data_IF_545185385142
#
_entry.id   IF_545185385142
#
_cell.length_a   1.000
_cell.length_b   1.000
_cell.length_c   1.000
_cell.angle_alpha   90.00
_cell.angle_beta   90.00
_cell.angle_gamma   90.00
#
_symmetry.space_group_name_H-M   'P 1'
#
loop_
_entity.id
_entity.type
_entity.pdbx_description
1 polymer ?
#
# COMPACT_ATOMS: atom_id res chain seq x y z
N UNK A 1 -21.59 -6.10 33.76
CA UNK A 1 -20.47 -6.00 34.85
C UNK A 1 -19.81 -5.82 36.24
N UNK A 2 -21.08 -6.51 36.96
CA UNK A 2 -20.71 -5.96 38.39
C UNK A 2 -19.14 -4.83 39.23
N UNK A 3 -19.56 -4.22 39.34
CA UNK A 3 -17.83 -3.33 39.84
C UNK A 3 -17.30 -4.34 40.76
N UNK A 4 -18.14 -4.57 41.60
CA UNK A 4 -17.39 -5.22 42.98
C UNK A 4 -17.49 -6.86 42.27
N UNK A 5 -17.33 -7.10 41.19
CA UNK A 5 -17.18 -8.54 40.83
C UNK A 5 -15.66 -8.25 39.88
N UNK A 6 -14.94 -7.40 39.31
CA UNK A 6 -14.36 -6.85 38.83
C UNK A 6 -13.66 -6.71 39.80
N UNK A 7 -13.54 -6.44 40.90
CA UNK A 7 -12.88 -6.13 41.82
C UNK A 7 -12.22 -7.10 42.67
N UNK A 8 -12.79 -8.26 42.95
CA UNK A 8 -12.86 -9.53 43.57
C UNK A 8 -11.43 -10.05 42.12
N UNK A 9 -12.01 -9.92 41.20
CA UNK A 9 -11.19 -10.65 40.55
C UNK A 9 -9.61 -9.85 39.97
N UNK A 10 -9.77 -8.54 40.20
CA UNK A 10 -8.58 -8.09 40.31
C UNK A 10 -7.68 -8.16 41.15
N UNK A 11 -8.49 -8.62 42.85
CA UNK A 11 -7.78 -8.91 43.89
C UNK A 11 -7.02 -10.76 43.52
N UNK A 12 -7.88 -11.14 43.10
CA UNK A 12 -7.75 -12.40 42.69
C UNK A 12 -6.38 -12.64 42.00
N UNK A 13 -5.57 -11.55 41.08
CA UNK A 13 -5.20 -11.86 40.23
C UNK A 13 -5.66 -12.40 38.79
N UNK A 14 -7.07 -12.77 38.46
CA UNK A 14 -7.70 -13.33 37.86
C UNK A 14 -7.68 -12.24 36.55
N UNK A 15 -7.73 -10.89 36.71
CA UNK A 15 -7.84 -10.07 36.16
C UNK A 15 -6.46 -9.14 36.40
N UNK A 16 -5.74 -8.37 35.20
CA UNK A 16 -5.47 -7.28 35.02
C UNK A 16 -5.74 -6.57 34.77
N UNK A 17 -5.71 -5.19 35.53
CA UNK A 17 -5.71 -3.74 34.90
C UNK A 17 -4.27 -3.39 33.35
N UNK A 18 -4.57 -3.29 32.58
CA UNK A 18 -4.19 -2.69 31.38
C UNK A 18 -3.95 -1.54 31.03
N UNK A 19 -5.39 -0.58 31.05
CA UNK A 19 -5.83 0.43 30.52
C UNK A 19 -6.72 1.01 31.63
N UNK A 20 -7.20 2.18 32.07
CA UNK A 20 -8.58 2.51 32.10
C UNK A 20 -9.84 1.62 31.56
N UNK A 21 -10.25 1.11 32.45
CA UNK A 21 -11.95 0.59 31.68
C UNK A 21 -11.32 -1.03 30.97
N UNK A 22 -10.15 -1.20 30.81
CA UNK A 22 -9.85 -2.10 29.74
C UNK A 22 -8.86 -2.89 30.99
N UNK A 23 -8.74 -4.62 30.83
CA UNK A 23 -8.71 -5.63 31.13
C UNK A 23 -8.30 -6.55 30.59
N UNK A 24 -6.93 -7.45 31.21
CA UNK A 24 -6.37 -8.94 30.47
C UNK A 24 -6.73 -9.81 31.54
N UNK A 25 -7.41 -10.89 30.81
CA UNK A 25 -7.37 -11.87 31.47
C UNK A 25 -6.58 -12.45 31.50
N UNK A 26 -5.88 -13.70 32.29
CA UNK A 26 -4.95 -14.56 32.39
C UNK A 26 -3.63 -13.98 32.23
N UNK A 27 -2.75 -14.90 31.71
CA UNK A 27 -0.93 -14.63 32.13
C UNK A 27 -0.14 -13.38 31.72
N UNK A 28 0.97 -13.30 32.45
CA UNK A 28 1.47 -11.86 32.26
C UNK A 28 2.06 -11.42 30.84
N UNK A 29 2.20 -12.47 29.64
CA UNK A 29 2.94 -12.10 28.70
C UNK A 29 1.89 -11.37 27.88
N UNK A 30 1.66 -10.50 27.60
CA UNK A 30 0.98 -9.94 26.68
C UNK A 30 1.76 -9.90 25.26
N UNK A 31 0.97 -10.60 24.37
CA UNK A 31 1.30 -10.44 22.60
C UNK A 31 1.51 -9.02 22.59
N UNK A 32 1.75 -9.12 21.60
CA UNK A 32 2.05 -7.50 20.76
C UNK A 32 0.84 -7.43 20.29
N UNK A 33 -0.21 -7.95 19.83
CA UNK A 33 -1.88 -7.69 19.27
C UNK A 33 -2.78 -7.46 20.99
N UNK A 34 -2.24 -8.14 21.70
CA UNK A 34 -2.97 -7.72 23.22
C UNK A 34 -2.58 -6.34 23.86
N UNK A 35 -1.89 -5.71 23.51
CA UNK A 35 -1.16 -4.64 23.60
C UNK A 35 -1.97 -3.42 22.94
N UNK A 36 -1.94 -3.90 21.61
CA UNK A 36 -2.47 -2.86 20.84
C UNK A 36 -4.50 -2.80 20.64
N UNK A 37 -4.99 -4.23 21.13
CA UNK A 37 -6.30 -4.59 21.19
C UNK A 37 -6.42 -3.50 22.54
N UNK A 38 -5.68 -3.74 23.36
CA UNK A 38 -6.03 -2.85 24.88
C UNK A 38 -6.08 -1.36 24.43
N UNK A 39 -5.09 -0.90 24.07
CA UNK A 39 -5.21 0.14 23.49
C UNK A 39 -6.32 1.04 22.73
N UNK A 40 -6.54 0.21 21.53
CA UNK A 40 -7.77 0.78 21.12
C UNK A 40 -9.18 0.28 22.22
N UNK A 41 -9.61 -0.60 22.72
CA UNK A 41 -10.16 -0.32 23.76
C UNK A 41 -10.38 0.83 24.35
N UNK A 42 -9.52 1.50 25.38
CA UNK A 42 -9.10 2.16 25.95
C UNK A 42 -9.55 3.60 25.25
N UNK A 43 -9.21 3.43 24.12
CA UNK A 43 -9.62 4.80 23.16
C UNK A 43 -11.43 4.91 23.14
N UNK A 44 -12.14 3.49 23.06
CA UNK A 44 -13.79 3.64 23.16
C UNK A 44 -13.68 3.31 21.81
N UNK A 45 -15.18 3.16 21.45
CA UNK A 45 -15.99 2.61 20.07
C UNK A 45 -15.44 3.86 19.21
N UNK A 46 -15.34 3.09 17.85
CA UNK A 46 -14.89 3.87 16.77
C UNK A 46 -13.34 4.35 16.53
N UNK A 47 -12.27 4.33 17.73
CA UNK A 47 -11.17 3.81 17.63
C UNK A 47 -10.31 3.00 16.77
N UNK A 48 -9.11 3.24 16.01
CA UNK A 48 -8.49 2.55 15.33
C UNK A 48 -7.26 2.69 15.28
N UNK A 49 -6.26 1.88 15.46
CA UNK A 49 -4.36 1.85 15.53
C UNK A 49 -4.40 2.22 13.85
N UNK A 50 -3.56 2.89 14.56
CA UNK A 50 -2.80 4.22 13.00
C UNK A 50 -1.43 4.08 13.24
N UNK A 51 -1.05 5.12 12.44
CA UNK A 51 0.26 5.33 12.22
C UNK A 51 1.32 4.80 12.19
N UNK A 52 2.67 5.04 13.02
CA UNK A 52 3.94 3.69 12.76
C UNK A 52 3.23 2.39 13.80
N UNK A 53 2.58 2.42 14.76
CA UNK A 53 1.52 1.36 15.24
C UNK A 53 0.81 -0.03 14.45
N UNK A 54 0.04 0.60 13.27
CA UNK A 54 -0.22 -0.09 12.24
C UNK A 54 0.25 -0.23 11.40
N UNK A 55 1.65 0.98 11.27
CA UNK A 55 2.51 0.39 10.31
C UNK A 55 3.08 -1.22 10.50
N UNK A 56 3.73 -0.42 11.54
CA UNK A 56 4.05 -1.84 11.97
C UNK A 56 3.51 -3.28 12.01
N UNK A 57 2.55 -3.23 12.18
CA UNK A 57 1.43 -4.74 12.41
C UNK A 57 1.24 -5.12 10.94
N UNK A 58 1.44 -3.94 10.30
CA UNK A 58 0.83 -4.37 8.21
C UNK A 58 2.56 -4.61 8.17
N UNK A 59 3.67 -4.30 8.87
CA UNK A 59 4.77 -4.91 8.19
C UNK A 59 5.07 -4.10 6.99
N UNK A 60 4.78 -2.12 7.10
CA UNK A 60 5.14 -1.52 6.08
C UNK A 60 6.66 -0.63 6.57
N UNK A 61 6.89 -1.22 7.81
CA UNK A 61 8.24 -0.08 8.25
C UNK A 61 8.88 -1.09 9.06
N UNK A 62 10.67 -1.70 8.74
CA UNK A 62 10.86 -2.49 9.63
C UNK A 62 11.00 -1.88 11.30
N UNK A 63 11.77 -2.45 11.90
CA UNK A 63 12.36 -1.83 12.81
C UNK A 63 11.46 -2.46 14.39
N UNK A 64 11.60 -2.03 15.70
CA UNK A 64 10.89 -2.72 17.03
C UNK A 64 9.86 -2.41 17.20
N UNK A 65 8.88 -2.86 17.80
CA UNK A 65 7.30 -2.34 18.38
C UNK A 65 7.19 -0.81 18.89
N UNK A 66 6.75 -0.41 17.94
CA UNK A 66 6.25 1.15 18.40
C UNK A 66 5.59 1.35 19.48
N UNK A 67 5.33 2.66 20.56
CA UNK A 67 4.06 2.28 21.36
C UNK A 67 2.43 2.72 20.43
N UNK A 68 1.25 1.85 21.18
CA UNK A 68 0.36 2.16 20.44
C UNK A 68 0.28 3.57 20.02
N UNK A 69 -0.58 3.60 19.00
CA UNK A 69 -0.85 5.24 18.28
C UNK A 69 -2.61 4.60 17.71
N UNK A 70 -2.95 5.26 18.69
CA UNK A 70 -4.91 5.21 17.84
C UNK A 70 -5.38 7.16 17.27
N UNK A 71 -5.96 6.71 15.79
CA UNK A 71 -6.72 7.43 15.62
C UNK A 71 -8.29 7.15 16.40
N UNK A 72 -8.63 8.46 17.15
CA UNK A 72 -10.32 8.69 16.89
C UNK A 72 -10.78 9.87 16.19
N UNK A 73 -12.59 9.82 16.18
CA UNK A 73 -13.23 10.64 15.71
C UNK A 73 -13.66 11.53 16.47
N UNK A 74 -12.79 12.40 16.85
CA UNK A 74 -13.52 13.43 18.42
C UNK A 74 -12.40 14.62 17.96
N UNK A 75 -12.82 15.44 18.23
CA UNK A 75 -12.08 16.69 18.80
C UNK A 75 -11.90 17.12 20.44
N UNK A 76 -12.93 16.47 21.09
CA UNK A 76 -12.08 15.96 22.63
C UNK A 76 -12.17 14.77 23.20
N UNK A 77 -11.57 14.22 24.01
CA UNK A 77 -11.28 14.06 25.08
C UNK A 77 -9.80 13.99 25.59
N UNK A 78 -9.84 13.12 26.88
CA UNK A 78 -8.48 12.84 27.80
C UNK A 78 -7.37 12.11 27.18
N UNK A 79 -5.99 12.67 27.82
CA UNK A 79 -5.02 11.96 27.31
C UNK A 79 -5.12 10.52 27.84
N UNK A 80 -4.08 9.68 26.98
CA UNK A 80 -4.48 7.86 27.58
C UNK A 80 -2.85 7.55 28.12
N UNK A 81 -2.37 7.23 29.03
CA UNK A 81 -1.27 6.80 29.47
C UNK A 81 -0.63 5.75 28.83
N UNK A 82 0.75 6.42 28.27
CA UNK A 82 0.82 5.05 27.05
C UNK A 82 0.09 4.81 25.80
N UNK A 83 -0.18 5.53 25.36
CA UNK A 83 -0.63 5.54 23.97
C UNK A 83 -0.74 6.84 23.37
N UNK A 84 0.01 6.69 22.31
CA UNK A 84 -0.09 8.40 21.20
C UNK A 84 -2.06 8.16 20.87
N UNK A 85 -2.36 9.53 21.18
CA UNK A 85 -3.89 9.53 20.62
C UNK A 85 -4.36 10.41 19.26
N UNK A 86 -4.67 10.58 18.29
CA UNK A 86 -4.53 11.47 17.03
C UNK A 86 -5.95 11.63 17.12
N UNK A 87 -6.55 12.68 16.90
CA UNK A 87 -7.74 13.20 16.71
C UNK A 87 -7.91 13.60 15.26
N UNK A 88 -9.25 13.63 14.92
CA UNK A 88 -9.47 13.64 13.32
C UNK A 88 -11.48 13.97 13.78
N UNK A 89 -11.37 14.79 12.92
CA UNK A 89 -13.00 15.64 12.98
C UNK A 89 -13.86 13.80 12.30
N UNK A 90 -13.26 13.12 11.12
CA UNK A 90 -14.07 12.40 10.31
C UNK A 90 -13.10 11.48 10.25
N UNK A 91 -13.24 10.14 10.56
CA UNK A 91 -13.13 9.19 10.17
C UNK A 91 -14.05 8.09 9.41
N UNK A 92 -13.26 8.10 7.35
CA UNK A 92 -14.25 7.97 6.71
C UNK A 92 -14.20 6.10 6.77
N UNK A 93 -15.87 5.36 6.70
CA UNK A 93 -15.71 4.20 6.68
C UNK A 93 -14.75 3.05 5.92
N UNK A 94 -14.69 3.42 4.96
CA UNK A 94 -13.64 2.95 3.81
C UNK A 94 -12.36 2.93 4.30
N UNK A 95 -11.60 3.53 5.08
CA UNK A 95 -10.49 4.03 5.96
C UNK A 95 -10.18 3.34 7.08
N UNK A 96 -11.28 2.27 7.49
CA UNK A 96 -11.15 1.46 8.47
C UNK A 96 -11.38 -0.03 7.97
N UNK A 97 -10.34 -1.08 8.54
CA UNK A 97 -10.46 -1.91 8.62
C UNK A 97 -10.26 -2.56 9.58
N UNK A 98 -10.16 -4.30 10.02
CA UNK A 98 -9.72 -5.09 10.90
C UNK A 98 -8.90 -6.15 10.51
N UNK A 99 -7.89 -6.08 11.15
CA UNK A 99 -6.37 -7.08 11.20
C UNK A 99 -6.48 -7.91 12.60
N UNK A 100 -6.89 -9.37 12.83
CA UNK A 100 -6.53 -10.23 13.78
C UNK A 100 -8.00 -9.52 15.22
N UNK A 101 -8.63 -9.36 14.95
CA UNK A 101 -9.86 -8.55 15.30
C UNK A 101 -9.31 -7.35 15.92
N UNK A 102 -8.58 -6.45 15.85
CA UNK A 102 -8.04 -4.62 16.17
C UNK A 102 -8.61 -4.25 14.41
N UNK A 103 -9.32 -3.24 15.38
CA UNK A 103 -9.55 -2.08 14.36
C UNK A 103 -8.26 -1.53 13.67
N UNK A 104 -8.24 -1.14 12.44
CA UNK A 104 -6.78 -0.33 11.97
C UNK A 104 -7.37 0.36 10.93
N UNK A 105 -6.95 1.07 10.76
CA UNK A 105 -6.44 1.99 9.60
C UNK A 105 -6.13 1.25 8.50
N UNK A 106 -6.98 1.55 7.27
CA UNK A 106 -6.88 0.85 6.17
C UNK A 106 -5.07 0.80 5.57
N UNK A 107 -3.83 -0.02 4.68
CA UNK A 107 -2.76 0.14 4.47
C UNK A 107 -2.88 2.00 3.51
N UNK A 108 -3.49 2.95 2.84
CA UNK A 108 -3.79 3.89 1.98
C UNK A 108 -3.82 4.99 3.29
N UNK A 109 -4.37 5.05 4.04
CA UNK A 109 -4.77 5.49 5.29
C UNK A 109 -3.61 5.85 6.17
N UNK A 110 -3.28 4.46 6.70
CA UNK A 110 -1.33 4.25 7.50
C UNK A 110 -0.47 5.33 6.62
N UNK A 111 -0.38 4.66 5.43
CA UNK A 111 0.62 5.73 4.33
C UNK A 111 0.49 7.10 4.65
N UNK A 112 -0.75 8.00 4.41
CA UNK A 112 -1.28 9.03 4.53
C UNK A 112 -1.04 9.29 6.12
N UNK A 113 -0.91 9.24 6.93
CA UNK A 113 -0.52 9.01 8.04
C UNK A 113 0.35 9.24 8.40
N UNK A 114 1.45 8.48 7.92
CA UNK A 114 2.91 8.70 7.91
C UNK A 114 3.72 9.70 7.20
N UNK A 115 2.80 10.30 6.08
CA UNK A 115 3.80 10.88 5.10
C UNK A 115 4.47 12.36 5.89
N UNK A 116 3.29 13.19 6.41
CA UNK A 116 3.98 14.05 7.32
C UNK A 116 5.38 14.26 8.24
N UNK A 117 5.08 12.37 8.72
CA UNK A 117 6.55 12.37 9.68
C UNK A 117 7.60 11.46 9.33
N UNK A 118 7.56 10.98 8.29
CA UNK A 118 8.63 9.85 7.87
C UNK A 118 9.67 10.48 6.99
N UNK A 119 10.69 10.55 6.76
CA UNK A 119 11.71 10.80 5.72
C UNK A 119 11.06 10.30 4.66
N UNK A 120 12.04 10.91 3.36
CA UNK A 120 11.06 10.61 1.98
C UNK A 120 11.51 9.17 1.63
N UNK A 121 12.87 8.81 1.70
CA UNK A 121 12.89 7.11 1.61
C UNK A 121 12.13 6.42 2.24
N UNK A 122 12.03 6.49 3.41
CA UNK A 122 11.49 5.63 4.49
C UNK A 122 10.02 5.78 3.77
N UNK A 123 9.25 6.89 3.34
CA UNK A 123 7.39 6.87 2.99
C UNK A 123 8.03 5.75 1.29
N UNK A 124 9.25 6.55 1.16
CA UNK A 124 9.20 5.37 -0.50
C UNK A 124 8.96 4.15 -0.03
N UNK A 125 9.99 3.39 0.62
CA UNK A 125 10.10 2.24 1.18
C UNK A 125 8.67 1.66 1.46
N UNK A 126 8.06 2.61 2.57
CA UNK A 126 6.75 1.98 3.20
C UNK A 126 5.47 1.56 2.17
N UNK A 127 5.49 2.44 0.80
CA UNK A 127 4.79 2.47 -0.51
C UNK A 127 4.98 1.35 -1.37
N UNK A 128 6.21 1.08 -1.37
CA UNK A 128 7.15 -0.34 -1.97
C UNK A 128 6.19 -2.02 -0.99
N UNK A 129 6.35 -1.78 0.36
CA UNK A 129 5.99 -2.17 1.36
C UNK A 129 4.67 -2.84 0.83
N UNK A 130 3.39 -1.63 0.79
CA UNK A 130 2.23 -1.62 0.94
C UNK A 130 1.91 -2.36 -0.28
N UNK A 131 2.56 -2.21 -1.48
CA UNK A 131 2.67 -2.81 -2.95
C UNK A 131 2.25 -4.41 -2.77
N UNK A 132 4.11 -4.94 -2.26
CA UNK A 132 4.07 -5.89 -2.23
C UNK A 132 3.58 -7.25 -1.20
N UNK A 133 3.22 -6.61 -0.42
CA UNK A 133 2.40 -6.79 0.80
C UNK A 133 0.68 -6.80 0.79
N UNK A 134 0.23 -5.68 0.23
CA UNK A 134 -1.18 -5.54 0.09
C UNK A 134 -1.63 -5.43 -0.98
N UNK A 135 -1.30 -5.46 -1.75
CA UNK A 135 -1.62 -4.64 -3.88
C UNK A 135 -2.50 -3.64 -3.35
N UNK A 136 -1.31 -2.83 -2.42
CA UNK A 136 -2.23 -1.19 -2.42
C UNK A 136 -1.89 -0.43 -3.66
N UNK A 137 -2.79 -0.25 -4.67
CA UNK A 137 -2.38 0.59 -5.73
C UNK A 137 -2.10 1.85 -5.13
N UNK A 138 -1.44 2.82 -6.65
CA UNK A 138 -1.98 4.23 -6.05
C UNK A 138 -3.08 4.75 -6.27
N UNK A 139 -4.32 4.01 -7.52
CA UNK A 139 -5.33 4.51 -7.16
C UNK A 139 -5.99 4.45 -5.64
N UNK A 140 -6.12 3.76 -4.94
CA UNK A 140 -6.51 3.11 -3.41
C UNK A 140 -5.66 4.22 -2.55
N UNK A 141 -4.73 4.66 -3.33
CA UNK A 141 -4.16 5.71 -2.41
C UNK A 141 -4.66 7.00 -2.39
N UNK A 142 -4.81 7.34 -3.85
CA UNK A 142 -5.25 8.75 -4.06
C UNK A 142 -7.40 8.81 -3.98
N UNK A 143 -7.56 8.05 -3.94
CA UNK A 143 -9.03 7.63 -3.75
C UNK A 143 -9.12 7.77 -2.09
N UNK A 144 -7.92 7.56 -1.42
CA UNK A 144 -7.58 7.77 -0.06
C UNK A 144 -7.67 9.41 0.09
N UNK A 145 -6.40 10.02 -0.29
CA UNK A 145 -6.32 11.56 -0.03
C UNK A 145 -7.27 12.34 -0.25
N UNK A 146 -8.28 11.74 -1.58
CA UNK A 146 -9.19 12.44 -1.98
C UNK A 146 -10.47 12.48 -0.74
N UNK A 147 -10.64 11.80 -0.07
CA UNK A 147 -11.75 11.50 0.99
C UNK A 147 -11.21 12.01 2.40
N UNK A 148 -9.58 13.37 2.32
CA UNK A 148 -8.72 13.27 2.93
C UNK A 148 -8.66 14.18 2.97
N UNK A 149 -9.08 15.50 2.52
CA UNK A 149 -8.48 16.29 2.32
C UNK A 149 -7.84 17.85 2.80
N UNK A 150 -7.95 17.80 4.38
CA UNK A 150 -7.45 18.39 5.18
C UNK A 150 -6.18 17.67 5.64
N UNK A 151 -6.11 16.30 5.30
CA UNK A 151 -4.76 15.76 5.89
C UNK A 151 -3.14 16.41 5.03
N UNK A 152 -2.12 16.71 5.73
CA UNK A 152 -1.04 17.18 5.38
C UNK A 152 -0.10 16.05 5.01
N UNK A 153 0.62 16.08 3.82
CA UNK A 153 1.47 15.34 3.07
C UNK A 153 1.45 14.31 2.00
N UNK A 154 -0.03 14.87 1.62
CA UNK A 154 -0.83 14.15 0.34
C UNK A 154 0.29 14.57 -1.01
N UNK A 155 1.13 15.79 -0.68
CA UNK A 155 2.05 15.84 -2.00
C UNK A 155 3.44 14.88 -1.62
N UNK A 156 3.65 14.86 -0.20
CA UNK A 156 5.00 14.03 -0.22
C UNK A 156 4.52 12.79 -0.43
N UNK A 157 3.57 12.22 -0.09
CA UNK A 157 3.42 10.51 -0.42
C UNK A 157 2.95 10.33 -2.05
N UNK A 158 2.43 11.30 -3.21
CA UNK A 158 2.29 11.20 -4.35
C UNK A 158 4.05 11.40 -4.67
N UNK A 159 4.79 12.14 -4.55
CA UNK A 159 5.90 12.20 -4.67
C UNK A 159 7.28 10.98 -4.02
N UNK A 160 6.68 10.32 -2.97
CA UNK A 160 7.53 8.70 -3.04
C UNK A 160 6.82 7.65 -3.90
N UNK A 161 5.58 8.03 -3.92
CA UNK A 161 4.87 7.10 -5.38
C UNK A 161 5.83 7.24 -6.67
N UNK A 162 6.26 7.81 -6.94
CA UNK A 162 7.08 8.44 -8.37
C UNK A 162 8.08 7.83 -7.92
N UNK A 163 8.66 7.49 -6.78
CA UNK A 163 10.68 7.64 -6.70
C UNK A 163 10.95 6.35 -7.72
N UNK A 164 12.00 6.62 -7.54
CA UNK A 164 12.94 4.69 -7.84
C UNK A 164 12.84 4.11 -6.99
N UNK A 165 12.74 3.59 -5.99
CA UNK A 165 12.02 2.47 -5.39
C UNK A 165 10.87 2.25 -5.56
N UNK A 166 9.81 2.87 -6.09
CA UNK A 166 8.45 2.57 -6.87
C UNK A 166 8.52 2.20 -7.71
N UNK A 167 9.62 2.59 -9.05
CA UNK A 167 9.64 2.36 -10.25
C UNK A 167 10.57 0.71 -9.93
N UNK A 168 11.39 0.37 -9.66
CA UNK A 168 11.87 -1.17 -9.14
C UNK A 168 10.65 -1.94 -8.84
N UNK A 169 9.89 -1.88 -7.97
CA UNK A 169 8.61 -2.24 -7.79
C UNK A 169 7.54 -2.51 -8.70
N UNK A 170 7.18 -1.79 -9.84
CA UNK A 170 6.46 -1.65 -11.33
C UNK A 170 6.92 -2.88 -11.72
N UNK A 171 8.82 -2.32 -12.08
CA UNK A 171 9.88 -3.43 -13.24
C UNK A 171 9.41 -4.63 -12.11
N UNK A 172 9.44 -5.43 -11.06
CA UNK A 172 9.51 -6.97 -10.61
C UNK A 172 8.15 -7.15 -10.42
N UNK A 173 7.31 -6.53 -9.94
CA UNK A 173 6.11 -6.87 -10.44
C UNK A 173 5.25 -7.20 -12.29
N UNK A 174 5.97 -6.28 -13.35
CA UNK A 174 5.79 -6.68 -14.75
C UNK A 174 6.44 -8.29 -14.77
N UNK A 175 7.75 -8.54 -14.32
CA UNK A 175 8.45 -9.64 -14.12
C UNK A 175 8.38 -10.69 -13.82
N UNK A 176 7.03 -10.35 -12.94
CA UNK A 176 6.37 -11.28 -12.10
C UNK A 176 4.80 -11.83 -12.63
N UNK A 177 4.22 -11.10 -13.09
CA UNK A 177 3.14 -11.35 -14.43
C UNK A 177 3.96 -11.85 -15.44
N UNK A 178 5.12 -11.57 -16.18
CA UNK A 178 5.23 -12.82 -17.28
C UNK A 178 5.56 -14.25 -16.63
N UNK A 179 6.48 -14.55 -15.72
CA UNK A 179 6.90 -15.33 -15.25
C UNK A 179 5.21 -16.13 -14.92
N UNK A 180 4.21 -15.55 -14.10
CA UNK A 180 3.00 -16.00 -13.65
C UNK A 180 2.31 -16.64 -14.79
N UNK A 181 2.88 -16.13 -16.27
CA UNK A 181 1.80 -16.37 -17.38
C UNK A 181 2.48 -17.18 -18.39
N UNK A 182 3.64 -17.36 -17.94
CA UNK A 182 4.85 -18.60 -18.97
C UNK A 182 5.43 -17.63 -19.97
N UNK A 183 5.30 -16.16 -19.43
CA UNK A 183 5.60 -15.51 -20.87
C UNK A 183 6.82 -15.34 -21.11
N UNK A 184 7.68 -15.09 -22.07
CA UNK A 184 9.20 -15.12 -22.26
C UNK A 184 9.43 -13.67 -21.49
N UNK A 185 10.77 -14.15 -20.60
CA UNK A 185 11.43 -12.91 -20.01
C UNK A 185 12.44 -11.78 -20.88
N UNK A 186 12.34 -10.57 -20.84
CA UNK A 186 12.83 -9.58 -21.30
C UNK A 186 14.09 -9.81 -21.12
N UNK A 187 15.15 -9.24 -21.60
CA UNK A 187 16.67 -8.11 -20.98
C UNK A 187 16.12 -6.91 -20.68
N UNK A 188 16.24 -6.70 -19.43
CA UNK A 188 15.82 -5.39 -18.48
C UNK A 188 16.86 -3.85 -18.18
N UNK A 189 16.78 -2.60 -18.41
CA UNK A 189 17.58 -1.87 -18.43
C UNK A 189 18.48 -1.92 -19.21
N UNK A 190 18.32 -1.72 -20.64
CA UNK A 190 19.85 -2.39 -21.65
C UNK A 190 19.37 -0.61 -22.40
N UNK A 191 20.57 -0.41 -23.02
CA UNK A 191 20.27 0.40 -24.29
C UNK A 191 19.90 -0.34 -25.69
N UNK A 192 19.10 0.59 -26.25
CA UNK A 192 18.48 0.18 -27.66
C UNK A 192 18.54 1.20 -28.56
N UNK A 193 19.31 0.96 -29.44
CA UNK A 193 19.72 2.27 -30.06
C UNK A 193 20.01 3.60 -29.93
N UNK A 194 20.73 3.79 -28.57
CA UNK A 194 20.81 4.88 -27.99
C UNK A 194 19.79 5.56 -27.11
N UNK A 195 18.92 4.70 -26.66
CA UNK A 195 17.80 5.15 -25.70
C UNK A 195 18.03 3.80 -24.33
N UNK A 196 17.68 4.32 -23.38
CA UNK A 196 17.86 3.20 -22.02
C UNK A 196 16.19 3.21 -22.49
N UNK A 197 15.88 1.37 -22.16
CA UNK A 197 14.72 0.78 -22.50
C UNK A 197 14.46 0.13 -20.85
N UNK A 198 13.26 0.02 -20.28
CA UNK A 198 12.98 -1.13 -19.34
C UNK A 198 13.15 -2.46 -19.52
N UNK A 199 12.19 -3.16 -20.47
CA UNK A 199 12.09 -3.84 -21.34
C UNK A 199 12.30 -4.52 -22.76
N UNK A 200 12.93 -5.19 -22.69
CA UNK A 200 13.51 -5.53 -24.27
C UNK A 200 13.69 -6.97 -24.93
N UNK A 201 13.02 -7.35 -25.79
CA UNK A 201 12.78 -9.29 -26.14
C UNK A 201 13.60 -8.83 -27.90
N UNK A 202 14.81 -9.00 -28.07
CA UNK A 202 15.52 -8.80 -29.01
C UNK A 202 15.21 -10.06 -30.26
N UNK A 203 14.85 -10.97 -30.00
CA UNK A 203 14.04 -11.85 -30.62
C UNK A 203 13.14 -11.49 -31.30
N UNK A 204 12.45 -10.80 -30.73
CA UNK A 204 11.27 -10.08 -31.45
C UNK A 204 10.71 -8.95 -31.74
N UNK A 205 12.02 -7.94 -31.68
CA UNK A 205 12.38 -6.60 -32.07
C UNK A 205 10.85 -5.55 -31.14
N UNK A 206 10.39 -6.21 -29.86
CA UNK A 206 9.67 -6.09 -29.24
C UNK A 206 10.51 -5.22 -27.84
N UNK A 207 10.13 -3.80 -27.75
CA UNK A 207 10.48 -3.31 -26.38
C UNK A 207 9.08 -2.58 -25.66
N UNK A 208 9.49 -2.39 -24.34
CA UNK A 208 8.54 -2.06 -23.41
C UNK A 208 8.55 -1.33 -22.40
N UNK A 209 7.96 -0.06 -22.49
CA UNK A 209 8.91 1.22 -21.11
C UNK A 209 7.46 0.28 -20.17
N UNK A 210 8.00 0.62 -19.07
CA UNK A 210 7.24 0.53 -17.76
C UNK A 210 7.25 1.73 -16.93
N UNK A 211 6.16 3.01 -17.30
CA UNK A 211 5.80 4.38 -16.62
C UNK A 211 5.25 4.18 -15.30
N UNK A 212 6.62 4.58 -14.42
CA UNK A 212 5.82 4.84 -13.28
C UNK A 212 4.58 6.08 -13.09
N UNK A 213 4.23 6.22 -11.92
CA UNK A 213 3.19 7.29 -11.82
C UNK A 213 3.96 8.79 -11.24
N UNK A 214 4.39 9.24 -12.63
CA UNK A 214 5.08 10.29 -12.11
C UNK A 214 3.68 11.58 -12.40
N UNK A 215 3.45 12.79 -11.46
CA UNK A 215 2.52 13.15 -11.22
C UNK A 215 2.38 14.45 -12.50
N UNK A 216 1.57 14.16 -13.77
CA UNK A 216 1.39 14.95 -14.67
C UNK A 216 -0.37 15.17 -14.66
N UNK A 217 -0.75 16.09 -13.77
CA UNK A 217 -2.36 16.55 -13.68
C UNK A 217 -3.27 15.16 -13.23
N UNK A 218 -3.97 15.07 -13.60
CA UNK A 218 -4.93 14.06 -13.34
C UNK A 218 -4.76 12.28 -13.65
N UNK A 219 -4.94 11.54 -13.49
CA UNK A 219 -4.68 9.86 -13.15
C UNK A 219 -5.18 9.88 -14.82
N UNK A 220 -6.26 10.47 -14.98
CA UNK A 220 -7.19 10.04 -16.25
C UNK A 220 -6.28 11.20 -17.83
N UNK A 221 -5.61 11.68 -17.62
CA UNK A 221 -4.69 12.71 -18.18
C UNK A 221 -3.72 11.46 -18.63
N UNK A 222 -2.78 11.04 -17.65
CA UNK A 222 -1.60 10.02 -17.66
C UNK A 222 -2.10 8.91 -18.28
N UNK A 223 -3.06 8.10 -17.85
CA UNK A 223 -3.46 6.81 -18.48
C UNK A 223 -4.17 7.19 -20.13
N UNK A 224 -4.79 8.38 -20.31
CA UNK A 224 -4.99 8.44 -21.79
C UNK A 224 -3.82 8.81 -22.38
N UNK A 225 -2.76 9.65 -22.09
CA UNK A 225 -1.51 9.95 -22.59
C UNK A 225 -0.58 8.49 -22.90
N UNK A 226 -0.63 7.57 -22.03
CA UNK A 226 -0.09 6.23 -22.01
C UNK A 226 -1.19 5.35 -23.46
N UNK A 227 -2.38 5.56 -23.22
CA UNK A 227 -2.99 4.71 -24.31
C UNK A 227 -2.97 5.57 -25.38
N UNK A 228 -3.21 6.49 -26.00
CA UNK A 228 -2.19 6.93 -27.04
C UNK A 228 -0.96 7.19 -27.67
N UNK A 229 -0.39 6.30 -26.57
CA UNK A 229 1.22 6.33 -26.98
C UNK A 229 1.36 5.00 -27.53
N UNK A 230 0.64 4.06 -26.53
CA UNK A 230 0.29 2.61 -27.19
C UNK A 230 -0.14 2.93 -28.66
N UNK A 231 -0.90 3.31 -29.49
CA UNK A 231 -1.11 3.64 -30.54
C UNK A 231 -0.42 3.92 -31.60
N UNK A 232 1.01 4.67 -31.44
CA UNK A 232 2.08 4.53 -31.95
C UNK A 232 3.27 4.43 -32.27
N UNK A 233 3.51 2.77 -31.99
CA UNK A 233 4.28 2.26 -31.92
C UNK A 233 5.66 2.37 -30.22
N UNK A 234 4.79 3.14 -29.93
CA UNK A 234 5.48 3.01 -27.97
C UNK A 234 4.88 1.98 -27.02
N UNK A 235 5.52 0.41 -27.44
CA UNK A 235 4.61 0.39 -26.23
C UNK A 235 5.06 0.35 -24.69
N UNK A 236 3.73 1.04 -23.89
CA UNK A 236 3.83 1.12 -22.59
C UNK A 236 2.81 0.42 -22.04
N UNK A 237 3.55 0.05 -20.44
CA UNK A 237 2.37 -0.09 -19.30
C UNK A 237 3.01 0.64 -18.24
N UNK A 238 1.42 0.96 -17.53
CA UNK A 238 1.33 1.40 -16.05
C UNK A 238 1.05 0.39 -14.90
N UNK A 239 1.48 1.07 -13.74
CA UNK A 239 0.81 0.38 -12.79
C UNK A 239 -0.70 -0.19 -12.40
N UNK A 240 -0.79 0.31 -13.22
CA UNK A 240 -2.57 -0.19 -13.44
C UNK A 240 -2.72 -1.20 -14.40
N UNK A 241 -1.68 -0.88 -15.39
CA UNK A 241 -1.96 -2.07 -16.00
C UNK A 241 -1.34 -3.41 -15.51
N UNK A 242 -0.02 -3.27 -14.71
CA UNK A 242 0.33 -4.68 -14.26
C UNK A 242 -0.55 -5.33 -13.08
N UNK A 243 -0.96 -3.89 -12.14
CA UNK A 243 -1.88 -4.49 -11.06
C UNK A 243 -2.90 -4.48 -10.63
N UNK A 244 -3.42 -3.74 -11.67
CA UNK A 244 -5.17 -4.03 -11.46
C UNK A 244 -6.02 -4.77 -12.60
N UNK A 245 -5.36 -4.41 -13.83
CA UNK A 245 -5.64 -5.23 -15.15
C UNK A 245 -4.48 -6.50 -15.78
N UNK A 246 -3.97 -6.58 -14.57
CA UNK A 246 -3.17 -8.09 -14.93
C UNK A 246 -3.40 -9.06 -16.07
N UNK A 247 -4.97 -9.59 -16.28
CA UNK A 247 -5.13 -10.08 -17.17
C UNK A 247 -5.55 -9.36 -18.36
N UNK A 248 -5.94 -8.06 -18.17
CA UNK A 248 -6.13 -7.80 -19.66
C UNK A 248 -4.48 -7.40 -20.57
N UNK A 249 -3.56 -7.19 -19.55
CA UNK A 249 -2.48 -6.49 -20.13
C UNK A 249 -1.80 -7.97 -20.59
N UNK A 250 -1.55 -9.09 -19.65
CA UNK A 250 -1.41 -10.45 -20.40
C UNK A 250 -1.86 -10.48 -21.46
N UNK A 251 -3.11 -10.55 -21.92
CA UNK A 251 -4.15 -10.80 -23.22
C UNK A 251 -3.03 -9.73 -24.50
N UNK A 252 -3.22 -9.16 -24.18
CA UNK A 252 -2.46 -7.95 -24.93
C UNK A 252 -0.46 -8.63 -25.04
N UNK A 253 -0.19 -8.24 -24.11
CA UNK A 253 1.29 -9.12 -24.24
C UNK A 253 1.55 -10.02 -25.19
N UNK A 254 0.52 -10.85 -25.05
CA UNK A 254 0.34 -12.18 -25.73
C UNK A 254 0.30 -12.23 -27.45
N UNK A 255 -0.45 -10.79 -27.74
CA UNK A 255 -0.94 -10.39 -28.65
C UNK A 255 0.45 -9.81 -29.48
N UNK A 256 0.99 -8.50 -28.80
CA UNK A 256 2.35 -8.14 -29.37
C UNK A 256 3.53 -9.32 -29.12
N UNK A 257 3.32 -10.27 -28.94
CA UNK A 257 4.53 -11.66 -28.76
C UNK A 257 4.04 -12.25 -30.37
N UNK A 258 2.95 -12.39 -30.41
CA UNK A 258 3.06 -13.56 -31.58
C UNK A 258 2.44 -12.60 -32.78
N UNK A 259 2.71 -11.21 -32.83
CA UNK A 259 2.36 -10.48 -33.94
C UNK A 259 3.94 -9.97 -34.26
N UNK A 260 5.30 -10.60 -32.91
CA UNK A 260 6.28 -10.25 -33.94
C UNK A 260 6.89 -11.67 -33.73
N UNK A 261 6.45 -12.49 -33.99
CA UNK A 261 6.99 -13.90 -33.63
C UNK A 261 7.03 -14.02 -35.59
N UNK A 262 8.46 -14.98 -35.91
CA UNK A 262 8.65 -15.27 -37.27
C UNK A 262 7.75 -16.04 -38.02
N UNK A 263 7.09 -17.15 -37.57
CA UNK A 263 6.31 -17.49 -37.83
C UNK A 263 4.89 -16.44 -38.73
N UNK A 264 4.41 -15.56 -38.13
CA UNK A 264 3.48 -14.63 -38.60
C UNK A 264 4.24 -13.91 -39.75
N UNK A 265 5.46 -13.89 -40.02
CA UNK A 265 6.11 -12.99 -41.18
C UNK A 265 5.68 -14.15 -42.89
N UNK A 266 5.74 -14.68 -42.45
CA UNK A 266 5.76 -15.58 -43.43
C UNK A 266 4.19 -16.41 -44.41
N UNK A 267 3.03 -15.58 -44.14
CA UNK A 267 2.15 -16.30 -44.70
C UNK A 267 1.40 -15.41 -45.73
N UNK A 268 1.71 -13.97 -46.19
CA UNK A 268 1.50 -12.79 -46.72
C UNK A 268 2.50 -12.40 -47.92
N UNK A 269 3.02 -13.77 -48.51
CA UNK A 269 3.77 -13.05 -49.81
C UNK A 269 3.36 -14.58 -50.63
N UNK A 270 2.23 -14.62 -51.00
CA UNK A 270 1.68 -14.68 -52.68
C UNK A 270 0.93 -13.96 -53.20
#
# INVERSE_FOLDING_TARGET
MDRNRIGRWLADGRLRRVHHGVYAVGHRAPSLHAGYIAAVLACGPGAVLSHRAAAHLLRLLPGGRPPPEVTVATTAGRKRPGIVVHRVRVLHVLDVSTLDDIAIATVPRVLLDLAPVLPAEDLARACHEAWVKHRTSPARIDACIARNPQKKGAGRLRRALGSDVTLSALEDGFLMLLREHGLPRPRTNIDVAGDKVDCHWPQLDLTIELLSYRFHGSRMAFESDVARRRRSKHVAFTWGDVFERGPATVAELVRLIEAQSPSSRGYFSR
#
